data_IF_678724842182
#
_entry.id   IF_678724842182
#
_cell.length_a   1.000
_cell.length_b   1.000
_cell.length_c   1.000
_cell.angle_alpha   90.00
_cell.angle_beta   90.00
_cell.angle_gamma   90.00
#
_symmetry.space_group_name_H-M   'P 1'
#
loop_
_entity.id
_entity.type
_entity.pdbx_description
1 polymer ?
#
# COMPACT_ATOMS: atom_id res chain seq x y z
N UNK A 1 1.24 13.32 -52.06
CA UNK A 1 2.20 13.32 -51.02
C UNK A 1 3.58 12.56 -51.75
N UNK A 2 4.68 13.75 -51.75
CA UNK A 2 5.96 13.03 -52.43
C UNK A 2 6.61 11.73 -51.98
N UNK A 3 6.96 10.89 -52.77
CA UNK A 3 7.10 9.28 -52.14
C UNK A 3 8.43 9.71 -50.81
N UNK A 4 9.26 9.97 -51.26
CA UNK A 4 10.22 10.56 -50.19
C UNK A 4 9.49 11.02 -48.58
N UNK A 5 8.42 12.23 -48.25
CA UNK A 5 8.07 12.40 -47.38
C UNK A 5 6.94 11.35 -46.91
N UNK A 6 6.49 10.54 -47.43
CA UNK A 6 5.78 9.24 -47.19
C UNK A 6 6.74 8.27 -45.87
N UNK A 7 7.68 8.15 -46.62
CA UNK A 7 8.79 7.12 -46.23
C UNK A 7 9.47 8.14 -44.60
N UNK A 8 9.61 9.45 -44.42
CA UNK A 8 10.21 10.26 -43.35
C UNK A 8 9.11 10.35 -42.21
N UNK A 9 7.55 10.30 -42.83
CA UNK A 9 6.59 10.27 -42.03
C UNK A 9 6.49 8.77 -41.37
N UNK A 10 6.24 7.80 -41.99
CA UNK A 10 6.19 6.27 -41.26
C UNK A 10 7.39 6.01 -40.64
N UNK A 11 8.79 6.64 -40.80
CA UNK A 11 9.98 6.71 -39.93
C UNK A 11 9.85 7.35 -38.80
N UNK A 12 9.12 8.30 -38.50
CA UNK A 12 8.76 9.12 -37.25
C UNK A 12 7.42 8.49 -36.56
N UNK A 13 6.26 7.57 -37.09
CA UNK A 13 5.52 6.97 -36.96
C UNK A 13 5.66 5.94 -36.33
N UNK A 14 6.76 5.39 -36.11
CA UNK A 14 7.50 4.03 -35.92
C UNK A 14 8.18 4.31 -34.42
N UNK A 15 8.86 5.85 -34.36
CA UNK A 15 8.99 6.14 -32.98
C UNK A 15 8.34 6.30 -31.84
N UNK A 16 9.03 5.12 -30.81
CA UNK A 16 8.17 5.68 -29.54
C UNK A 16 8.23 6.67 -28.82
N UNK A 17 7.43 6.43 -27.52
CA UNK A 17 7.23 8.22 -27.06
C UNK A 17 8.35 8.49 -26.19
N UNK A 18 9.15 9.48 -26.45
CA UNK A 18 10.56 10.11 -26.28
C UNK A 18 11.50 9.46 -26.50
N UNK A 19 11.36 8.65 -27.61
CA UNK A 19 12.42 8.49 -28.74
C UNK A 19 13.16 9.31 -28.90
N UNK A 20 14.71 9.71 -29.43
CA UNK A 20 15.24 10.53 -29.90
C UNK A 20 15.00 10.43 -31.58
N UNK A 21 14.27 11.38 -31.96
CA UNK A 21 14.57 11.75 -33.56
C UNK A 21 15.93 11.73 -34.17
N UNK A 22 15.90 10.46 -35.30
CA UNK A 22 17.24 10.21 -35.83
C UNK A 22 17.03 11.78 -36.96
N UNK A 23 18.93 12.16 -36.77
CA UNK A 23 19.27 13.69 -37.46
C UNK A 23 18.87 13.74 -38.67
N UNK A 24 18.70 12.44 -39.44
CA UNK A 24 17.99 12.84 -40.91
C UNK A 24 17.02 13.14 -41.33
N UNK A 25 16.01 12.67 -40.16
CA UNK A 25 14.49 13.01 -40.10
C UNK A 25 14.43 14.54 -39.82
N UNK A 26 15.10 14.65 -38.83
CA UNK A 26 15.06 16.17 -38.22
C UNK A 26 15.82 17.38 -39.28
N UNK A 27 16.44 17.17 -40.11
CA UNK A 27 17.12 17.86 -41.19
C UNK A 27 15.73 17.47 -42.12
N UNK A 28 15.06 16.58 -42.34
CA UNK A 28 13.71 16.67 -43.64
C UNK A 28 12.98 17.60 -43.00
N UNK A 29 12.74 17.20 -41.78
CA UNK A 29 11.37 18.68 -41.05
C UNK A 29 11.73 20.10 -40.88
N UNK A 30 12.94 20.51 -40.92
CA UNK A 30 13.76 21.64 -41.17
C UNK A 30 13.37 22.14 -42.70
N UNK A 31 13.75 21.23 -43.87
CA UNK A 31 13.38 21.77 -45.10
C UNK A 31 11.99 21.79 -45.54
N UNK A 32 11.07 20.79 -45.04
CA UNK A 32 9.91 20.53 -45.48
C UNK A 32 8.77 21.05 -44.84
N UNK A 33 7.99 21.85 -45.21
CA UNK A 33 6.80 22.96 -43.84
C UNK A 33 5.93 21.82 -44.03
N UNK A 34 5.35 21.17 -44.73
CA UNK A 34 3.98 19.95 -44.39
C UNK A 34 4.56 19.14 -43.90
N UNK A 35 5.32 18.17 -43.72
CA UNK A 35 5.45 17.29 -42.82
C UNK A 35 6.03 17.85 -40.95
N UNK A 36 6.51 19.11 -41.01
CA UNK A 36 6.34 20.02 -40.07
C UNK A 36 5.14 20.28 -39.38
N UNK A 37 4.34 20.74 -40.33
CA UNK A 37 2.70 20.62 -39.89
C UNK A 37 1.87 19.57 -39.57
N UNK A 38 1.91 18.36 -40.27
CA UNK A 38 1.34 17.48 -39.62
C UNK A 38 1.67 16.68 -38.58
N UNK A 39 2.86 16.42 -38.24
CA UNK A 39 3.94 16.31 -36.82
C UNK A 39 2.98 17.31 -35.77
N UNK A 40 3.28 18.73 -35.90
CA UNK A 40 2.60 19.54 -34.61
C UNK A 40 1.34 19.28 -35.13
N UNK A 41 -0.05 19.05 -35.79
CA UNK A 41 -0.94 18.70 -35.49
C UNK A 41 -1.69 16.95 -34.79
N UNK A 42 -0.28 15.93 -34.95
CA UNK A 42 -0.21 15.11 -33.86
C UNK A 42 0.00 15.20 -32.43
N UNK A 43 0.84 16.29 -32.37
CA UNK A 43 1.49 16.80 -30.83
C UNK A 43 0.15 16.97 -30.70
N UNK A 44 -0.54 18.13 -30.80
CA UNK A 44 -1.39 18.74 -30.27
C UNK A 44 -2.49 17.92 -29.95
N UNK A 45 -3.09 17.31 -30.72
CA UNK A 45 -4.00 16.11 -30.83
C UNK A 45 -3.76 15.24 -29.68
N UNK A 46 -2.17 14.59 -29.75
CA UNK A 46 -1.94 13.70 -28.48
C UNK A 46 -2.05 14.83 -27.56
N UNK A 47 -1.17 16.18 -27.14
CA UNK A 47 -1.49 16.67 -25.86
C UNK A 47 -3.16 16.83 -24.98
N UNK A 48 -4.12 16.89 -26.01
CA UNK A 48 -5.31 17.11 -25.56
C UNK A 48 -5.89 15.99 -25.27
N UNK A 49 -5.59 14.59 -26.40
CA UNK A 49 -5.93 12.99 -25.81
C UNK A 49 -5.42 12.91 -24.00
N UNK A 50 -3.71 13.12 -24.06
CA UNK A 50 -3.21 12.89 -22.62
C UNK A 50 -3.50 13.81 -21.31
N UNK A 51 -4.11 14.94 -21.91
CA UNK A 51 -4.81 15.54 -20.56
C UNK A 51 -5.49 14.43 -19.73
N UNK A 52 -5.04 14.64 -18.85
CA UNK A 52 -6.01 13.92 -17.37
C UNK A 52 -7.57 14.00 -17.61
N UNK A 53 -8.06 13.16 -18.05
CA UNK A 53 -9.78 13.40 -18.31
C UNK A 53 -9.88 13.60 -17.07
N UNK A 54 -10.20 14.60 -16.67
CA UNK A 54 -10.91 15.35 -15.27
C UNK A 54 -12.59 14.83 -14.96
N UNK A 55 -12.54 12.98 -15.66
CA UNK A 55 -13.92 12.50 -15.38
C UNK A 55 -13.89 12.17 -13.97
N UNK A 56 -15.08 13.10 -12.99
CA UNK A 56 -15.34 11.95 -11.45
C UNK A 56 -15.96 10.83 -12.04
N UNK A 57 -14.56 10.02 -12.01
CA UNK A 57 -14.42 8.61 -11.59
C UNK A 57 -15.15 8.64 -10.31
N UNK A 58 -16.62 7.79 -9.82
CA UNK A 58 -16.80 7.98 -8.20
C UNK A 58 -16.11 6.46 -8.14
N UNK A 59 -15.26 6.72 -7.17
CA UNK A 59 -14.07 5.73 -6.66
C UNK A 59 -14.68 5.42 -5.59
N UNK A 60 -15.54 4.56 -5.82
CA UNK A 60 -16.18 3.81 -4.27
C UNK A 60 -14.84 2.53 -3.94
N UNK A 61 -14.16 2.89 -3.04
CA UNK A 61 -13.34 1.70 -2.84
C UNK A 61 -13.48 0.57 -2.83
N UNK A 62 -14.69 0.00 -2.58
CA UNK A 62 -14.80 -1.66 -2.80
C UNK A 62 -14.70 -1.98 -4.14
N UNK A 63 -15.00 -0.97 -5.23
CA UNK A 63 -15.09 -1.32 -7.06
C UNK A 63 -13.81 -1.52 -7.00
N UNK A 64 -12.60 -0.83 -6.72
CA UNK A 64 -11.32 -0.55 -6.59
C UNK A 64 -10.79 -2.03 -5.80
N UNK A 65 -11.15 -1.67 -4.42
CA UNK A 65 -10.59 -3.12 -4.13
C UNK A 65 -11.04 -4.76 -4.81
N UNK A 66 -12.29 -4.86 -5.36
CA UNK A 66 -12.28 -6.04 -5.90
C UNK A 66 -11.49 -6.18 -7.42
N UNK A 67 -11.16 -5.29 -8.06
CA UNK A 67 -10.23 -5.37 -9.26
C UNK A 67 -9.11 -5.33 -9.07
N UNK A 68 -8.40 -4.75 -7.98
CA UNK A 68 -7.68 -4.79 -7.44
C UNK A 68 -7.02 -6.49 -7.08
N UNK A 69 -8.03 -7.18 -6.11
CA UNK A 69 -7.99 -8.82 -5.88
C UNK A 69 -7.91 -9.34 -7.13
N UNK A 70 -9.09 -9.12 -8.10
CA UNK A 70 -8.36 -9.64 -9.53
C UNK A 70 -7.51 -9.85 -10.22
N UNK A 71 -6.55 -8.50 -10.41
CA UNK A 71 -5.57 -8.32 -11.09
C UNK A 71 -4.49 -8.91 -10.06
N UNK A 72 -4.36 -9.21 -8.72
CA UNK A 72 -3.60 -9.17 -8.11
C UNK A 72 -3.51 -9.99 -7.04
N UNK A 73 -3.78 -11.22 -7.10
CA UNK A 73 -4.30 -12.71 -6.45
C UNK A 73 -3.55 -12.94 -4.84
N UNK A 74 -2.32 -12.05 -5.01
CA UNK A 74 -1.63 -12.06 -4.02
C UNK A 74 -1.39 -10.08 -3.02
N UNK A 75 -2.91 -9.56 -3.40
CA UNK A 75 -3.10 -8.54 -2.71
C UNK A 75 -3.41 -8.99 -1.13
N UNK A 76 -2.45 -8.37 -0.70
CA UNK A 76 -2.04 -8.36 0.82
C UNK A 76 -3.08 -8.80 1.86
N UNK A 77 -2.98 -10.15 2.66
CA UNK A 77 -4.02 -11.01 3.43
C UNK A 77 -5.17 -9.65 4.58
N UNK A 78 -6.00 -9.71 3.57
CA UNK A 78 -7.17 -8.82 4.40
C UNK A 78 -6.57 -8.83 5.86
N UNK A 79 -6.59 -7.35 5.98
CA UNK A 79 -5.95 -6.70 7.42
C UNK A 79 -6.80 -6.99 8.64
N UNK A 80 -6.93 -7.84 8.92
CA UNK A 80 -7.49 -8.60 10.01
C UNK A 80 -6.69 -8.62 11.75
N UNK A 81 -5.83 -7.25 11.48
CA UNK A 81 -4.84 -6.57 12.64
C UNK A 81 -6.68 -6.45 13.43
N UNK A 82 -6.27 -7.32 14.61
CA UNK A 82 -6.97 -7.19 15.84
C UNK A 82 -6.61 -5.21 16.39
N UNK A 83 -7.85 -4.70 16.62
CA UNK A 83 -7.80 -3.66 16.97
C UNK A 83 -7.44 -3.30 18.28
N UNK A 84 -6.17 -1.99 18.53
CA UNK A 84 -5.96 -2.12 19.96
C UNK A 84 -6.56 -2.06 20.69
N UNK A 85 -7.98 -1.63 21.26
CA UNK A 85 -8.73 -1.39 21.92
C UNK A 85 -9.42 -3.10 22.30
N UNK A 86 -10.02 -4.01 21.06
CA UNK A 86 -9.73 -5.52 21.33
C UNK A 86 -8.22 -5.71 22.54
N UNK A 87 -7.43 -5.55 22.16
CA UNK A 87 -6.03 -6.32 22.99
C UNK A 87 -6.23 -5.56 24.40
N UNK A 88 -6.58 -4.71 24.37
CA UNK A 88 -6.66 -3.81 25.90
C UNK A 88 -7.50 -4.73 26.58
N UNK A 89 -8.83 -4.84 26.32
CA UNK A 89 -10.50 -5.40 26.94
C UNK A 89 -9.65 -6.52 27.22
N UNK A 90 -9.09 -7.79 26.22
CA UNK A 90 -8.62 -9.17 26.40
C UNK A 90 -7.42 -8.96 27.48
N UNK A 91 -6.67 -8.42 27.93
CA UNK A 91 -5.76 -8.18 28.95
C UNK A 91 -6.37 -7.73 30.17
N UNK A 92 -7.60 -6.66 30.25
CA UNK A 92 -8.55 -6.21 31.35
C UNK A 92 -8.58 -7.35 31.92
N UNK A 93 -9.45 -8.72 30.94
CA UNK A 93 -10.51 -9.61 31.43
C UNK A 93 -9.02 -10.73 31.80
N UNK A 94 -7.93 -10.87 31.41
CA UNK A 94 -7.17 -12.33 31.67
C UNK A 94 -6.50 -11.27 33.60
N UNK A 95 -6.63 -10.06 33.87
CA UNK A 95 -5.64 -9.79 34.90
C UNK A 95 -7.50 -10.19 35.82
N UNK A 96 -8.39 -9.91 35.47
CA UNK A 96 -9.62 -10.12 36.07
C UNK A 96 -9.81 -11.59 36.69
N UNK A 97 -9.40 -12.82 35.35
CA UNK A 97 -9.25 -14.20 35.61
C UNK A 97 -8.18 -14.26 36.91
N UNK A 98 -7.10 -13.95 36.81
CA UNK A 98 -6.08 -14.22 37.76
C UNK A 98 -6.56 -13.77 38.96
N UNK A 99 -7.17 -12.53 39.25
CA UNK A 99 -7.36 -12.02 40.72
C UNK A 99 -8.33 -12.89 41.28
N UNK A 100 -9.70 -13.41 40.50
CA UNK A 100 -11.29 -13.86 40.73
C UNK A 100 -9.90 -15.19 41.18
N UNK A 101 -9.46 -16.11 40.21
CA UNK A 101 -8.56 -17.32 40.67
C UNK A 101 -7.97 -17.11 42.26
N UNK A 102 -7.47 -16.17 42.39
CA UNK A 102 -6.80 -15.70 43.86
C UNK A 102 -7.30 -16.17 44.89
N UNK A 103 -8.80 -15.57 45.09
CA UNK A 103 -9.78 -15.73 45.81
C UNK A 103 -10.25 -16.89 45.82
N UNK A 104 -10.41 -17.60 44.85
CA UNK A 104 -10.82 -19.20 44.92
C UNK A 104 -10.02 -20.13 45.90
N UNK A 105 -8.77 -19.85 44.96
CA UNK A 105 -7.61 -20.45 45.50
C UNK A 105 -7.19 -20.01 46.90
N UNK A 106 -7.60 -19.01 47.72
CA UNK A 106 -6.92 -19.11 49.12
C UNK A 106 -8.07 -19.71 50.00
N UNK A 107 -9.27 -20.48 49.78
CA UNK A 107 -9.96 -21.05 50.14
C UNK A 107 -9.61 -23.13 49.59
N UNK A 108 -8.35 -23.09 49.01
CA UNK A 108 -7.92 -24.29 48.67
C UNK A 108 -7.17 -24.85 49.24
N UNK A 109 -6.88 -25.66 50.16
CA UNK A 109 -5.72 -26.11 51.00
C UNK A 109 -3.99 -27.57 49.99
N UNK A 110 -5.05 -27.54 48.85
CA UNK A 110 -4.02 -28.15 47.95
C UNK A 110 -2.83 -27.08 47.64
N UNK A 111 -1.74 -26.81 47.70
CA UNK A 111 -0.84 -26.12 47.56
C UNK A 111 0.18 -26.62 46.04
N UNK A 112 -0.01 -27.56 45.13
CA UNK A 112 0.62 -27.92 44.22
C UNK A 112 -0.84 -27.64 43.36
N UNK A 113 -1.50 -28.10 43.06
CA UNK A 113 -2.33 -27.35 42.20
C UNK A 113 -3.07 -25.82 42.22
N UNK A 114 -2.87 -25.33 43.11
CA UNK A 114 -2.75 -23.55 42.72
C UNK A 114 -1.20 -23.41 42.16
N UNK A 115 0.12 -24.15 42.60
CA UNK A 115 1.33 -23.73 41.74
C UNK A 115 1.30 -23.98 40.33
N UNK A 116 0.85 -25.05 40.18
CA UNK A 116 0.76 -24.98 38.46
C UNK A 116 -0.45 -24.62 37.86
N UNK A 117 -1.85 -24.31 38.26
CA UNK A 117 -2.33 -23.40 38.07
C UNK A 117 -2.01 -21.74 37.65
N UNK A 118 -0.65 -21.19 38.77
CA UNK A 118 0.25 -20.09 38.49
C UNK A 118 0.62 -20.12 37.62
N UNK A 119 1.12 -21.26 37.48
CA UNK A 119 2.51 -21.80 36.20
C UNK A 119 1.68 -21.56 34.84
N UNK A 120 -0.02 -22.09 34.75
CA UNK A 120 -0.57 -22.00 33.49
C UNK A 120 -0.59 -20.62 33.54
N UNK A 121 -1.11 -20.16 33.96
CA UNK A 121 -1.67 -18.58 34.13
C UNK A 121 0.07 -17.62 33.49
N UNK A 122 0.88 -17.55 34.06
CA UNK A 122 2.25 -17.06 33.94
C UNK A 122 2.79 -17.54 32.66
N UNK A 123 2.06 -18.93 31.32
CA UNK A 123 2.77 -18.89 30.56
C UNK A 123 1.49 -18.38 29.48
N UNK A 124 0.40 -18.10 30.14
CA UNK A 124 -0.84 -17.56 29.21
C UNK A 124 -0.27 -16.34 29.14
N UNK A 125 0.04 -15.54 30.13
CA UNK A 125 0.34 -14.01 30.20
C UNK A 125 1.73 -13.63 29.07
N UNK A 126 2.81 -14.43 29.38
CA UNK A 126 3.70 -14.56 28.43
C UNK A 126 3.77 -14.63 26.74
N UNK A 127 2.71 -15.53 26.78
CA UNK A 127 2.05 -15.61 25.11
C UNK A 127 1.36 -14.81 24.43
N UNK A 128 0.52 -13.80 25.83
CA UNK A 128 -0.18 -12.69 25.55
C UNK A 128 0.51 -11.37 25.32
N UNK A 129 1.52 -11.55 26.34
CA UNK A 129 2.60 -10.00 25.88
C UNK A 129 3.34 -9.86 24.55
N UNK A 130 4.10 -11.29 24.39
CA UNK A 130 4.28 -11.63 22.90
C UNK A 130 3.98 -11.53 21.82
N UNK A 131 2.61 -11.69 21.75
CA UNK A 131 1.56 -11.63 20.63
C UNK A 131 1.22 -10.05 20.41
N UNK A 132 0.74 -9.48 21.71
CA UNK A 132 0.98 -8.09 21.88
C UNK A 132 1.92 -7.37 21.39
N UNK A 133 2.66 -7.41 21.89
CA UNK A 133 4.08 -6.94 21.00
C UNK A 133 4.29 -6.78 19.56
N UNK A 134 4.56 -7.84 19.41
CA UNK A 134 4.38 -8.83 17.59
C UNK A 134 3.90 -7.98 16.92
N UNK A 135 2.25 -8.06 17.09
CA UNK A 135 1.64 -7.39 16.21
C UNK A 135 0.75 -6.26 16.28
N UNK A 136 1.49 -5.14 17.13
CA UNK A 136 1.46 -3.73 17.62
C UNK A 136 2.77 -3.42 17.28
N UNK A 137 3.74 -3.90 16.80
CA UNK A 137 5.42 -3.35 16.62
C UNK A 137 5.10 -2.20 15.65
N UNK A 138 4.19 -2.33 14.97
CA UNK A 138 4.22 -1.52 13.62
C UNK A 138 3.71 -0.25 13.93
N UNK A 139 2.76 -0.31 15.27
CA UNK A 139 2.48 0.96 15.33
C UNK A 139 3.00 1.43 16.28
N UNK A 140 4.29 0.53 16.95
CA UNK A 140 5.04 1.56 17.82
C UNK A 140 6.09 1.88 17.10
N UNK A 141 6.95 1.73 16.27
CA UNK A 141 7.68 1.95 15.25
C UNK A 141 7.52 3.34 14.38
N UNK A 142 6.14 2.97 13.73
CA UNK A 142 5.76 4.59 13.18
C UNK A 142 5.55 5.10 13.96
N UNK A 143 4.98 5.49 15.37
CA UNK A 143 4.45 6.64 16.31
C UNK A 143 6.19 6.89 16.66
N UNK A 144 7.67 6.23 16.96
CA UNK A 144 8.63 6.78 17.49
C UNK A 144 9.15 7.42 16.15
N UNK A 145 8.72 7.28 15.06
CA UNK A 145 9.24 7.66 13.64
C UNK A 145 9.16 8.84 13.78
N UNK A 146 7.51 9.16 13.79
CA UNK A 146 6.85 10.45 13.66
C UNK A 146 7.07 11.38 14.73
N UNK A 147 7.39 11.70 15.49
CA UNK A 147 7.76 12.06 17.14
C UNK A 147 9.63 12.27 16.52
N UNK A 148 10.22 11.66 16.32
CA UNK A 148 11.51 11.87 15.72
C UNK A 148 11.40 12.92 14.49
N UNK A 149 10.72 13.20 13.23
CA UNK A 149 10.20 14.32 12.55
C UNK A 149 9.72 15.10 13.18
N UNK A 150 9.02 15.38 14.29
CA UNK A 150 8.16 16.11 14.85
C UNK A 150 8.99 17.05 15.83
N UNK A 151 10.50 16.54 16.32
CA UNK A 151 11.07 17.37 17.01
C UNK A 151 12.44 17.83 16.64
N UNK A 152 12.55 17.71 15.09
CA UNK A 152 13.57 18.23 13.90
C UNK A 152 13.17 19.49 13.05
N UNK A 153 11.65 19.98 13.79
CA UNK A 153 11.13 21.03 13.17
C UNK A 153 11.07 22.31 13.98
#
# INVERSE_FOLDING_TARGET
MNKKCEFYMDSYLSLDKGERVPLKLTAHLLFCPECRRQIKAMSRARKITTQALDIPVPLESDTIAKVLEQIIPQAEPKNNRVKLPQWIITGILLLVCIVAFGFIAQSSSNKLIIFYAYMFFAAGISAYCALFVGTNLDFFVKKISTKKHAGRA
#
